data_IF_299710511259
#
_entry.id   IF_299710511259
#
_cell.length_a   1.000
_cell.length_b   1.000
_cell.length_c   1.000
_cell.angle_alpha   90.00
_cell.angle_beta   90.00
_cell.angle_gamma   90.00
#
_symmetry.space_group_name_H-M   'P 1'
#
loop_
_entity.id
_entity.type
_entity.pdbx_description
1 polymer ?
#
# COMPACT_ATOMS: atom_id res chain seq x y z
N UNK A 1 17.23 8.65 16.37
CA UNK A 1 15.81 8.51 15.39
C UNK A 1 16.12 8.58 13.67
N UNK A 2 14.53 7.48 13.92
CA UNK A 2 15.34 7.35 12.53
C UNK A 2 14.30 8.05 11.56
N UNK A 3 15.03 8.59 10.40
CA UNK A 3 14.35 9.47 9.40
C UNK A 3 13.15 8.62 9.12
N UNK A 4 12.21 9.44 8.81
CA UNK A 4 10.70 9.32 7.81
C UNK A 4 10.56 9.93 6.90
N UNK A 5 10.30 9.64 5.55
CA UNK A 5 9.32 10.39 4.71
C UNK A 5 8.02 9.93 4.44
N UNK A 6 7.39 10.98 3.40
CA UNK A 6 5.72 10.62 3.50
C UNK A 6 5.48 11.22 2.12
N UNK A 7 5.65 10.13 0.74
CA UNK A 7 5.72 10.67 -0.56
C UNK A 7 4.63 10.03 -1.18
N UNK A 8 4.77 10.66 -2.38
CA UNK A 8 3.63 10.02 -3.80
C UNK A 8 4.41 9.55 -4.93
N UNK A 9 4.58 8.43 -5.51
CA UNK A 9 5.19 8.02 -6.28
C UNK A 9 4.31 7.71 -7.54
N UNK A 10 4.91 8.39 -8.88
CA UNK A 10 4.35 8.82 -9.99
C UNK A 10 4.42 6.87 -10.84
N UNK A 11 3.37 6.64 -11.18
CA UNK A 11 3.46 5.60 -11.72
C UNK A 11 3.71 5.55 -13.65
N UNK A 12 3.56 4.67 -14.21
CA UNK A 12 3.95 4.63 -15.28
C UNK A 12 2.68 4.53 -16.21
N UNK A 13 0.99 4.40 -15.42
CA UNK A 13 0.23 4.01 -16.21
C UNK A 13 -0.71 4.95 -15.48
N UNK A 14 -2.00 4.66 -16.29
CA UNK A 14 -3.50 6.03 -15.87
C UNK A 14 -4.29 4.80 -15.52
N UNK A 15 -4.90 4.09 -14.27
CA UNK A 15 -5.99 3.15 -14.20
C UNK A 15 -7.27 3.50 -14.26
N UNK A 16 -7.33 4.78 -13.82
CA UNK A 16 -8.79 5.64 -13.83
C UNK A 16 -9.18 5.97 -14.95
N UNK A 17 -8.32 6.51 -16.23
CA UNK A 17 -8.64 7.55 -17.28
C UNK A 17 -8.74 8.78 -16.93
N UNK A 18 -8.23 9.52 -16.17
CA UNK A 18 -8.23 10.80 -15.51
C UNK A 18 -6.94 11.96 -16.30
N UNK A 19 -6.29 11.55 -17.40
CA UNK A 19 -5.40 11.65 -18.11
C UNK A 19 -4.13 11.74 -17.51
N UNK A 20 -3.86 11.51 -16.52
CA UNK A 20 -2.54 11.90 -15.59
C UNK A 20 -2.00 10.29 -15.13
N UNK A 21 -0.56 9.93 -14.76
CA UNK A 21 -0.64 8.96 -14.19
C UNK A 21 -0.73 8.71 -12.42
N UNK A 22 -1.10 7.82 -12.48
CA UNK A 22 -1.45 7.12 -11.04
C UNK A 22 -0.10 7.56 -10.45
N UNK A 23 -0.70 7.86 -9.19
CA UNK A 23 0.55 7.70 -7.73
C UNK A 23 -0.02 7.23 -6.55
N UNK A 24 1.35 6.29 -5.97
CA UNK A 24 1.36 5.22 -5.14
C UNK A 24 1.71 6.03 -3.73
N UNK A 25 1.06 5.89 -2.39
CA UNK A 25 1.07 6.56 -1.72
C UNK A 25 2.50 5.55 -0.61
N UNK A 26 3.65 6.12 -0.46
CA UNK A 26 5.04 5.64 0.21
C UNK A 26 5.69 6.38 0.94
N UNK A 27 6.02 5.34 2.02
CA UNK A 27 6.54 5.88 3.50
C UNK A 27 8.06 5.14 3.07
N UNK A 28 9.34 6.13 3.79
CA UNK A 28 10.65 5.56 4.04
C UNK A 28 11.36 5.70 5.29
N UNK A 29 12.02 4.98 5.90
CA UNK A 29 12.19 4.61 7.00
C UNK A 29 14.18 4.90 6.79
N UNK A 30 14.62 5.48 7.05
CA UNK A 30 16.16 5.40 6.75
C UNK A 30 17.15 5.62 7.75
N UNK A 31 18.55 5.06 8.45
CA UNK A 31 19.13 6.12 8.99
C UNK A 31 19.68 7.28 8.79
N UNK A 32 19.91 8.82 9.76
CA UNK A 32 20.31 9.88 9.62
C UNK A 32 21.75 9.92 8.61
N UNK A 33 22.20 9.12 9.01
CA UNK A 33 23.75 9.16 8.06
C UNK A 33 23.59 8.64 6.73
N UNK A 34 22.36 8.83 5.66
CA UNK A 34 22.17 8.92 4.44
C UNK A 34 21.87 10.38 3.89
N UNK A 35 21.93 10.93 5.04
CA UNK A 35 21.75 12.68 4.52
C UNK A 35 23.35 13.51 5.04
N UNK A 36 23.51 12.91 6.17
CA UNK A 36 24.80 13.69 6.81
C UNK A 36 26.54 12.99 6.36
N UNK A 37 25.96 11.98 6.31
CA UNK A 37 27.82 11.53 5.60
C UNK A 37 28.00 10.80 4.51
N UNK A 38 26.69 11.12 3.30
CA UNK A 38 26.80 10.65 2.06
C UNK A 38 26.43 9.01 1.96
N UNK A 39 26.31 7.92 3.35
CA UNK A 39 25.84 6.98 3.72
C UNK A 39 24.96 6.37 2.23
N UNK A 40 25.14 5.19 1.58
CA UNK A 40 23.90 4.52 1.22
C UNK A 40 24.02 3.10 1.29
N UNK A 41 22.40 2.67 1.23
CA UNK A 41 22.25 1.44 1.86
C UNK A 41 21.13 0.75 0.56
N UNK A 42 21.06 -0.59 0.73
CA UNK A 42 20.46 -1.38 0.60
C UNK A 42 18.55 -1.00 0.89
N UNK A 43 17.82 -1.27 -0.13
CA UNK A 43 16.49 -1.10 0.49
C UNK A 43 15.85 -2.93 0.99
N UNK A 44 14.89 -2.73 1.93
CA UNK A 44 14.03 -3.72 2.23
C UNK A 44 12.56 -3.04 1.69
N UNK A 45 12.00 -3.37 0.32
CA UNK A 45 10.64 -2.71 0.19
C UNK A 45 9.48 -3.82 0.41
N UNK A 46 8.52 -3.41 1.01
CA UNK A 46 7.26 -3.81 1.72
C UNK A 46 6.39 -3.38 1.11
N UNK A 47 5.20 -4.05 0.07
CA UNK A 47 4.42 -3.41 -0.99
C UNK A 47 3.08 -4.15 -0.27
N UNK A 48 2.41 -3.73 -0.04
CA UNK A 48 0.75 -4.65 0.12
C UNK A 48 -0.62 -3.64 -0.18
N UNK A 49 -1.63 -3.91 -1.09
CA UNK A 49 -2.49 -3.51 -0.89
C UNK A 49 -3.88 -3.03 0.25
N UNK A 50 -3.13 -3.73 1.37
CA UNK A 50 -3.49 -4.05 2.78
C UNK A 50 -3.28 -3.34 3.52
N UNK A 51 -2.37 -2.13 3.48
CA UNK A 51 -2.09 -1.13 4.52
C UNK A 51 -2.67 0.29 4.55
N UNK A 52 -3.48 0.24 2.89
CA UNK A 52 -4.23 1.91 3.27
C UNK A 52 -5.39 1.27 4.10
N UNK A 53 -6.00 -0.28 3.99
CA UNK A 53 -7.41 -0.56 5.02
C UNK A 53 -8.21 -1.98 3.86
N UNK A 54 -8.89 -2.69 4.03
CA UNK A 54 -9.78 -3.61 3.16
C UNK A 54 -10.81 -2.85 3.27
N UNK A 55 -11.82 -3.50 1.85
CA UNK A 55 -12.86 -3.37 2.15
C UNK A 55 -14.12 -4.58 3.24
N UNK A 56 -15.05 -4.29 3.79
CA UNK A 56 -16.18 -4.27 4.43
C UNK A 56 -15.83 -5.99 4.10
N UNK A 57 -16.03 -7.05 5.61
CA UNK A 57 -16.37 -8.14 5.48
C UNK A 57 -17.71 -8.39 5.26
N UNK A 58 -18.37 -9.28 4.39
CA UNK A 58 -19.93 -9.67 4.25
C UNK A 58 -20.00 -10.38 3.31
N UNK A 59 -20.77 -11.50 2.93
CA UNK A 59 -20.71 -12.76 2.17
C UNK A 59 -21.83 -12.02 1.05
N UNK A 60 -22.50 -11.01 1.48
CA UNK A 60 -23.46 -10.40 0.83
C UNK A 60 -22.82 -9.59 -0.23
N UNK A 61 -21.58 -9.06 -0.11
CA UNK A 61 -20.79 -8.82 -1.49
C UNK A 61 -19.97 -9.82 -2.16
N UNK A 62 -20.39 -11.06 -2.15
CA UNK A 62 -19.92 -12.01 -2.96
C UNK A 62 -21.20 -12.90 -3.84
N UNK A 63 -21.15 -13.24 -5.38
CA UNK A 63 -21.60 -13.83 -5.88
C UNK A 63 -22.44 -15.19 -5.16
N UNK A 64 -23.57 -15.16 -5.20
CA UNK A 64 -24.17 -16.86 -4.78
C UNK A 64 -23.85 -17.80 -5.97
N UNK A 65 -23.09 -18.50 -4.89
CA UNK A 65 -22.22 -20.06 -5.99
C UNK A 65 -23.25 -20.94 -6.24
N UNK A 66 -24.54 -20.83 -5.88
CA UNK A 66 -25.99 -21.51 -6.30
C UNK A 66 -26.87 -20.99 -7.40
N UNK A 67 -26.11 -21.05 -8.09
CA UNK A 67 -26.75 -21.05 -10.14
C UNK A 67 -26.18 -21.62 -11.16
N UNK A 68 -27.59 -21.51 -12.13
CA UNK A 68 -27.40 -22.88 -13.07
C UNK A 68 -26.09 -22.10 -13.65
N UNK A 69 -25.22 -23.22 -14.41
CA UNK A 69 -23.91 -22.98 -15.36
C UNK A 69 -24.62 -22.52 -16.70
N UNK A 70 -23.93 -21.35 -17.19
CA UNK A 70 -24.10 -21.04 -18.41
C UNK A 70 -25.65 -19.74 -18.39
N UNK A 71 -26.47 -19.36 -17.45
CA UNK A 71 -27.29 -18.83 -17.15
C UNK A 71 -27.00 -16.98 -16.69
N UNK A 72 -27.56 -15.78 -16.97
CA UNK A 72 -26.81 -14.75 -16.52
C UNK A 72 -27.41 -14.79 -14.72
N UNK A 73 -26.20 -14.60 -13.92
CA UNK A 73 -26.22 -14.53 -12.69
C UNK A 73 -27.33 -12.91 -12.20
N UNK A 74 -28.15 -12.95 -10.88
CA UNK A 74 -28.50 -12.17 -10.71
C UNK A 74 -27.79 -10.89 -10.57
N UNK A 75 -27.92 -9.52 -10.11
CA UNK A 75 -26.83 -8.60 -9.84
C UNK A 75 -26.57 -8.71 -8.76
N UNK A 76 -25.04 -8.76 -8.60
CA UNK A 76 -24.12 -8.46 -6.95
C UNK A 76 -24.18 -7.49 -6.34
N UNK A 77 -24.79 -6.91 -5.12
CA UNK A 77 -24.63 -5.77 -4.40
C UNK A 77 -23.05 -5.72 -4.32
N UNK A 78 -22.82 -4.13 -4.68
CA UNK A 78 -21.58 -3.83 -4.77
C UNK A 78 -21.05 -3.43 -3.83
N UNK A 79 -19.73 -3.86 -3.37
CA UNK A 79 -19.25 -3.27 -1.86
C UNK A 79 -19.02 -1.89 -1.78
N UNK A 80 -19.02 -0.68 -0.55
CA UNK A 80 -18.92 0.22 0.07
C UNK A 80 -17.27 0.60 -0.59
N UNK A 81 -17.08 1.39 -0.68
CA UNK A 81 -15.15 1.96 -0.85
C UNK A 81 -14.76 1.80 0.78
N UNK A 82 -13.45 1.28 0.19
CA UNK A 82 -12.24 0.97 1.80
C UNK A 82 -12.54 2.52 1.95
N UNK A 83 -12.44 2.28 3.39
CA UNK A 83 -12.16 3.24 4.64
C UNK A 83 -10.54 2.72 4.93
N UNK A 84 -10.37 4.34 4.19
CA UNK A 84 -8.30 4.59 4.64
C UNK A 84 -7.98 4.39 5.90
N UNK A 85 -7.19 3.21 6.50
CA UNK A 85 -6.91 2.98 7.82
C UNK A 85 -5.58 3.72 8.24
N UNK A 86 -4.80 4.23 9.25
CA UNK A 86 -3.42 4.65 9.34
C UNK A 86 -3.29 6.23 9.50
N UNK A 87 -2.01 6.37 10.10
CA UNK A 87 -1.37 7.44 10.42
C UNK A 87 -0.13 8.31 9.52
N UNK A 88 -0.56 9.27 8.86
CA UNK A 88 0.68 9.60 8.10
C UNK A 88 1.91 10.21 8.92
N UNK A 89 3.23 10.12 9.22
CA UNK A 89 3.49 9.54 8.15
C UNK A 89 3.86 8.58 8.05
N UNK A 90 3.00 7.42 8.32
CA UNK A 90 3.64 5.84 8.81
C UNK A 90 2.92 4.76 8.21
N UNK A 91 2.99 4.54 7.05
CA UNK A 91 2.58 2.92 6.30
C UNK A 91 2.13 1.92 7.54
N UNK A 92 3.70 1.73 7.75
CA UNK A 92 3.41 0.45 8.33
C UNK A 92 5.20 0.49 9.59
N UNK A 93 4.86 -0.65 10.64
CA UNK A 93 6.28 -0.47 11.40
C UNK A 93 6.75 -1.86 10.93
N UNK A 94 6.58 -2.47 10.08
CA UNK A 94 7.07 -3.91 9.92
C UNK A 94 8.13 -3.80 8.99
N UNK A 95 9.22 -4.83 9.27
CA UNK A 95 10.83 -4.69 9.05
C UNK A 95 11.88 -3.43 9.81
N UNK A 96 11.11 -2.82 10.42
CA UNK A 96 12.01 -1.51 10.45
C UNK A 96 12.73 -1.94 11.69
N UNK A 97 12.10 -2.17 12.49
CA UNK A 97 12.96 -2.98 13.44
C UNK A 97 14.15 -3.61 13.74
N UNK A 98 13.85 -4.50 12.11
CA UNK A 98 14.96 -5.84 12.05
C UNK A 98 15.74 -5.19 10.93
N UNK A 99 15.33 -4.37 10.53
CA UNK A 99 16.24 -4.06 9.38
C UNK A 99 17.26 -3.00 9.42
N UNK A 100 16.45 -1.59 9.64
CA UNK A 100 17.10 -0.30 10.37
C UNK A 100 17.92 -0.27 10.70
N UNK A 101 18.78 -1.00 12.11
CA UNK A 101 19.45 -0.60 12.58
C UNK A 101 21.11 -1.84 12.01
N UNK A 102 20.58 -2.65 10.96
CA UNK A 102 21.20 -3.52 10.31
C UNK A 102 21.48 -3.23 9.09
N UNK A 103 21.61 -1.67 8.73
CA UNK A 103 22.06 -0.73 7.61
C UNK A 103 21.30 -1.28 6.42
N UNK A 104 19.95 -1.31 6.73
CA UNK A 104 18.77 -0.71 4.90
C UNK A 104 18.16 -0.12 5.49
N UNK A 105 17.70 0.40 4.45
CA UNK A 105 16.31 1.47 4.26
C UNK A 105 15.24 0.65 4.32
N UNK A 106 14.21 0.93 4.92
CA UNK A 106 12.98 -0.28 5.13
C UNK A 106 11.55 0.87 4.19
N UNK A 107 11.26 0.35 2.98
CA UNK A 107 10.03 1.24 2.39
C UNK A 107 8.56 0.59 1.94
N UNK A 108 7.82 1.34 2.64
CA UNK A 108 5.91 0.65 2.35
C UNK A 108 5.76 1.26 1.84
N UNK A 109 4.61 0.40 0.77
CA UNK A 109 3.89 1.37 -0.26
C UNK A 109 2.12 0.81 -0.08
N UNK A 110 1.20 1.23 0.09
CA UNK A 110 -0.06 1.00 -0.16
C UNK A 110 -1.00 1.60 -1.18
#
# INVERSE_FOLDING_TARGET
MWIRHDLWVETEFDSDDDGKLDRMHVDVTRPRQTDTEGLKLPVVYVTSPYFAGTGPSGVEYFWDPRHEVGMKPPERKKSPAVKRRGERPIISKSHVKTWVPRGYVVVHSS
#
